data_IF_124566509720
#
_entry.id   IF_124566509720
#
_cell.length_a   1.000
_cell.length_b   1.000
_cell.length_c   1.000
_cell.angle_alpha   90.00
_cell.angle_beta   90.00
_cell.angle_gamma   90.00
#
_symmetry.space_group_name_H-M   'P 1'
#
loop_
_entity.id
_entity.type
_entity.pdbx_description
1 polymer ?
#
# COMPACT_ATOMS: atom_id res chain seq x y z
N UNK A 1 16.95 -27.17 -77.05
CA UNK A 1 16.91 -26.23 -76.22
C UNK A 1 16.88 -26.28 -74.92
N UNK A 2 17.68 -26.38 -73.92
CA UNK A 2 17.57 -26.46 -72.73
C UNK A 2 18.68 -25.33 -72.04
N UNK A 3 17.53 -24.78 -71.17
CA UNK A 3 18.38 -23.70 -70.72
C UNK A 3 18.79 -23.84 -69.20
N UNK A 4 19.66 -23.67 -69.21
CA UNK A 4 20.56 -23.87 -67.60
C UNK A 4 21.07 -22.52 -67.18
N UNK A 5 19.79 -21.97 -66.29
CA UNK A 5 19.84 -21.10 -65.66
C UNK A 5 20.20 -21.22 -63.94
N UNK A 6 21.46 -20.91 -62.86
CA UNK A 6 21.67 -21.04 -61.95
C UNK A 6 20.83 -19.84 -61.05
N UNK A 7 20.59 -20.70 -60.10
CA UNK A 7 19.74 -19.95 -58.67
C UNK A 7 20.82 -19.60 -58.04
N UNK A 8 20.15 -17.88 -57.78
CA UNK A 8 21.40 -17.29 -56.62
C UNK A 8 20.98 -17.48 -55.43
N UNK A 9 22.25 -17.68 -54.10
CA UNK A 9 22.82 -18.18 -53.14
C UNK A 9 22.42 -17.08 -52.60
N UNK A 10 21.58 -16.82 -51.29
CA UNK A 10 21.33 -16.29 -49.62
C UNK A 10 21.49 -14.85 -49.79
N UNK A 11 19.91 -14.38 -49.74
CA UNK A 11 20.06 -12.66 -49.29
C UNK A 11 19.75 -12.87 -47.59
N UNK A 12 20.64 -12.42 -47.04
CA UNK A 12 20.39 -11.60 -45.24
C UNK A 12 18.96 -10.83 -45.07
N UNK A 13 18.28 -10.87 -44.10
CA UNK A 13 17.35 -9.82 -43.64
C UNK A 13 18.31 -8.42 -43.47
N UNK A 14 16.85 -7.47 -44.55
CA UNK A 14 17.18 -6.14 -44.63
C UNK A 14 16.81 -6.04 -43.30
N UNK A 15 17.38 -5.59 -41.80
CA UNK A 15 17.08 -4.92 -40.74
C UNK A 15 16.92 -3.12 -41.13
N UNK A 16 15.51 -3.04 -41.48
CA UNK A 16 15.33 -1.71 -41.25
C UNK A 16 15.69 -1.10 -39.84
N UNK A 17 16.70 0.09 -39.92
CA UNK A 17 17.40 0.47 -38.59
C UNK A 17 15.79 1.37 -38.63
N UNK A 18 14.75 1.25 -38.30
CA UNK A 18 13.71 2.28 -37.89
C UNK A 18 14.20 3.02 -36.98
N UNK A 19 14.94 3.81 -36.82
CA UNK A 19 14.97 5.44 -36.02
C UNK A 19 15.44 5.11 -34.65
N UNK A 20 16.59 5.47 -33.80
CA UNK A 20 16.97 5.55 -32.70
C UNK A 20 16.71 7.20 -32.60
N UNK A 21 15.19 7.93 -32.56
CA UNK A 21 15.05 9.21 -32.68
C UNK A 21 15.22 9.28 -30.95
N UNK A 22 16.61 9.80 -30.53
CA UNK A 22 16.80 9.78 -29.26
C UNK A 22 15.39 9.87 -27.99
N UNK A 23 15.24 8.86 -27.88
CA UNK A 23 13.70 9.02 -26.71
C UNK A 23 14.42 9.83 -25.54
N UNK A 24 15.66 10.38 -25.13
CA UNK A 24 15.75 11.35 -24.57
C UNK A 24 14.89 12.43 -24.44
N UNK A 25 14.27 12.89 -25.50
CA UNK A 25 13.42 14.00 -26.09
C UNK A 25 12.15 13.76 -25.44
N UNK A 26 11.91 12.33 -25.71
CA UNK A 26 10.38 11.79 -25.39
C UNK A 26 10.07 11.86 -23.37
N UNK A 27 11.70 10.88 -23.00
CA UNK A 27 11.79 11.35 -21.27
C UNK A 27 11.91 12.43 -20.80
N UNK A 28 12.56 13.89 -21.44
CA UNK A 28 12.14 15.26 -21.41
C UNK A 28 10.64 15.54 -21.06
N UNK A 29 10.25 15.39 -22.10
CA UNK A 29 8.97 15.95 -22.38
C UNK A 29 7.65 15.63 -21.71
N UNK A 30 8.21 14.22 -21.27
CA UNK A 30 7.18 12.99 -20.15
C UNK A 30 7.52 14.02 -18.13
N UNK A 31 8.97 13.72 -18.29
CA UNK A 31 9.52 14.77 -17.12
C UNK A 31 8.63 15.98 -16.91
N UNK A 32 8.58 17.14 -18.13
CA UNK A 32 8.08 18.37 -18.23
C UNK A 32 7.00 17.71 -17.70
N UNK A 33 5.76 17.03 -18.70
CA UNK A 33 4.22 17.03 -17.95
C UNK A 33 3.96 16.31 -16.51
N UNK A 34 5.23 15.59 -15.97
CA UNK A 34 4.69 14.89 -14.76
C UNK A 34 4.76 16.72 -13.85
N UNK A 35 5.75 17.39 -13.88
CA UNK A 35 6.64 18.02 -12.95
C UNK A 35 5.13 19.21 -12.97
N UNK A 36 4.22 19.40 -14.94
CA UNK A 36 3.43 20.18 -14.61
C UNK A 36 2.00 19.59 -13.87
N UNK A 37 2.17 18.43 -13.78
CA UNK A 37 0.95 18.14 -13.03
C UNK A 37 0.55 18.04 -11.64
N UNK A 38 2.31 17.94 -11.07
CA UNK A 38 2.60 17.73 -9.86
C UNK A 38 2.63 19.44 -9.34
N UNK A 39 2.92 20.85 -9.95
CA UNK A 39 2.79 21.87 -10.05
C UNK A 39 0.97 21.98 -10.13
N UNK A 40 0.25 21.64 -10.75
CA UNK A 40 -0.94 22.13 -11.29
C UNK A 40 -1.79 21.20 -10.09
N UNK A 41 -1.70 20.32 -9.25
CA UNK A 41 -2.16 19.39 -8.41
C UNK A 41 -1.28 20.76 -6.55
N UNK A 42 -0.43 21.19 -6.47
CA UNK A 42 -0.03 21.78 -5.44
C UNK A 42 -0.75 23.03 -5.67
N UNK A 43 -1.51 23.79 -7.01
CA UNK A 43 -1.83 24.78 -6.57
C UNK A 43 -3.07 25.01 -6.95
N UNK A 44 -3.73 23.82 -7.30
CA UNK A 44 -5.70 23.62 -7.03
C UNK A 44 -5.10 22.88 -5.29
N UNK A 45 -5.21 23.98 -4.42
CA UNK A 45 -5.74 23.41 -2.91
C UNK A 45 -8.00 23.56 -2.99
N UNK A 46 -7.96 22.33 -3.19
CA UNK A 46 -9.62 22.15 -3.42
C UNK A 46 -8.58 20.23 -2.85
N UNK A 47 -9.03 20.78 -1.61
CA UNK A 47 -9.22 19.31 -1.20
C UNK A 47 -10.92 18.82 -1.01
N UNK A 48 -11.05 17.66 -1.07
CA UNK A 48 -12.87 17.28 -0.48
C UNK A 48 -13.37 17.53 0.52
N UNK A 49 -13.10 19.10 1.23
CA UNK A 49 -13.38 18.94 2.40
C UNK A 49 -14.47 20.44 2.15
N UNK A 50 -15.30 19.91 1.37
CA UNK A 50 -17.00 21.06 1.08
C UNK A 50 -18.05 20.27 0.44
N UNK A 51 -18.59 19.78 1.05
CA UNK A 51 -19.73 19.11 1.89
C UNK A 51 -20.14 18.47 2.63
N UNK A 52 -20.47 19.21 4.02
CA UNK A 52 -21.34 19.28 4.32
C UNK A 52 -21.93 20.14 5.58
N UNK A 53 -22.09 21.35 5.56
CA UNK A 53 -22.57 22.30 6.95
C UNK A 53 -24.11 21.95 7.44
N UNK A 54 -24.14 21.83 8.48
CA UNK A 54 -25.55 22.30 9.07
C UNK A 54 -26.88 21.41 8.96
N UNK A 55 -27.20 20.66 10.18
CA UNK A 55 -28.76 21.27 10.23
C UNK A 55 -28.81 20.26 11.93
N UNK A 56 -29.19 20.85 12.96
CA UNK A 56 -29.40 20.42 14.07
C UNK A 56 -31.09 19.59 13.96
N UNK A 57 -31.23 18.84 14.42
CA UNK A 57 -32.85 18.60 15.00
C UNK A 57 -32.71 18.00 16.27
N UNK A 58 -33.32 18.62 17.11
CA UNK A 58 -33.74 17.96 18.62
C UNK A 58 -34.79 17.63 18.38
N UNK A 59 -35.03 15.76 18.70
CA UNK A 59 -36.24 14.94 19.19
C UNK A 59 -35.66 13.96 20.24
N UNK A 60 -36.65 14.81 21.52
CA UNK A 60 -36.75 13.60 22.71
C UNK A 60 -37.26 12.31 22.88
N UNK A 61 -37.16 11.70 23.55
CA UNK A 61 -36.75 10.15 23.20
C UNK A 61 -38.43 9.24 23.63
N UNK A 62 -38.77 8.37 22.99
CA UNK A 62 -39.05 6.93 22.97
C UNK A 62 -38.64 5.39 23.41
N UNK A 63 -38.80 4.90 24.58
CA UNK A 63 -38.22 3.89 25.30
C UNK A 63 -38.91 2.36 24.71
N UNK A 64 -37.77 2.18 23.86
CA UNK A 64 -38.23 0.64 23.67
C UNK A 64 -37.01 -0.16 24.07
N UNK A 65 -37.68 -0.28 25.30
CA UNK A 65 -36.93 -1.61 26.10
C UNK A 65 -37.07 -3.32 25.71
N UNK A 66 -35.86 -3.70 24.96
CA UNK A 66 -35.94 -5.11 25.16
C UNK A 66 -33.57 -5.35 24.46
N UNK A 67 -33.32 -5.88 25.73
CA UNK A 67 -32.74 -7.37 25.46
C UNK A 67 -31.85 -7.12 27.11
N UNK A 68 -32.32 -8.38 27.64
CA UNK A 68 -31.29 -9.20 28.66
C UNK A 68 -31.27 -9.94 28.03
N UNK A 69 -30.04 -10.01 27.77
CA UNK A 69 -28.80 -11.51 27.99
C UNK A 69 -27.85 -11.37 27.49
N UNK A 70 -26.65 -11.65 28.73
CA UNK A 70 -25.23 -12.96 28.13
C UNK A 70 -24.27 -11.32 28.13
N UNK A 71 -23.33 -11.26 28.73
CA UNK A 71 -21.82 -11.06 29.41
C UNK A 71 -21.59 -12.28 28.18
N UNK A 72 -19.85 -11.76 27.51
CA UNK A 72 -18.96 -12.16 27.34
C UNK A 72 -17.60 -10.89 27.65
N UNK A 73 -16.77 -11.19 28.14
CA UNK A 73 -15.85 -10.00 28.67
C UNK A 73 -15.51 -9.91 27.38
N UNK A 74 -15.48 -8.60 26.82
CA UNK A 74 -14.90 -7.71 25.62
C UNK A 74 -13.49 -7.63 26.53
N UNK A 75 -12.47 -7.93 25.51
CA UNK A 75 -10.86 -7.47 26.16
C UNK A 75 -11.48 -5.62 26.14
N UNK A 76 -10.74 -5.37 27.61
CA UNK A 76 -10.68 -3.82 28.11
C UNK A 76 -10.41 -3.15 26.58
N UNK A 77 -11.10 -2.75 26.10
CA UNK A 77 -10.31 -1.63 24.96
C UNK A 77 -10.06 -0.50 25.82
N UNK A 78 -8.83 -0.26 25.99
CA UNK A 78 -7.86 0.35 25.87
C UNK A 78 -8.26 1.89 25.23
N UNK A 79 -9.23 2.66 25.51
CA UNK A 79 -9.51 3.43 25.02
C UNK A 79 -8.72 4.86 25.59
N UNK A 80 -7.91 5.59 24.92
CA UNK A 80 -7.17 6.73 25.54
C UNK A 80 -5.76 6.92 25.07
N UNK A 81 -4.86 5.89 24.95
CA UNK A 81 -3.87 6.64 24.28
C UNK A 81 -3.72 6.85 22.38
N UNK A 82 -4.22 7.96 22.06
CA UNK A 82 -4.04 8.29 20.86
C UNK A 82 -2.65 7.83 20.15
N UNK A 83 -2.62 6.92 19.86
CA UNK A 83 -0.68 6.35 19.64
C UNK A 83 -0.59 7.48 18.45
N UNK A 84 0.79 7.76 17.75
CA UNK A 84 0.43 8.71 16.35
C UNK A 84 1.01 7.69 15.62
N UNK A 85 0.00 7.07 14.58
CA UNK A 85 0.75 5.76 13.52
C UNK A 85 1.67 6.61 12.50
N UNK A 86 2.14 7.74 12.98
CA UNK A 86 3.41 8.35 12.38
C UNK A 86 4.63 8.18 12.64
N UNK A 87 4.56 7.57 14.36
CA UNK A 87 6.14 7.27 15.18
C UNK A 87 6.60 6.20 14.71
N UNK A 88 5.60 5.16 14.46
CA UNK A 88 6.65 3.53 13.99
C UNK A 88 7.39 3.46 12.26
N UNK A 89 7.97 3.27 12.26
CA UNK A 89 8.62 3.53 10.88
C UNK A 89 8.28 1.74 10.42
N UNK A 90 7.28 1.72 9.68
CA UNK A 90 6.47 0.27 9.04
C UNK A 90 7.97 -0.29 8.06
N UNK A 91 8.11 -1.32 7.73
CA UNK A 91 8.42 -2.18 6.49
C UNK A 91 6.93 -2.97 6.08
N UNK A 92 6.77 -3.25 4.96
CA UNK A 92 6.06 -3.94 4.28
C UNK A 92 6.74 -4.74 3.35
N UNK A 93 6.42 -6.48 3.42
CA UNK A 93 7.08 -7.23 2.77
C UNK A 93 5.77 -8.47 2.09
N UNK A 94 6.54 -8.68 0.77
CA UNK A 94 5.18 -9.75 0.26
C UNK A 94 5.68 -10.89 -0.15
N UNK A 95 4.98 -11.32 0.99
CA UNK A 95 4.64 -12.98 1.30
C UNK A 95 4.34 -13.68 0.56
N UNK A 96 3.73 -13.30 -0.58
CA UNK A 96 3.03 -14.40 -1.65
C UNK A 96 3.79 -13.80 -3.37
N UNK A 97 2.92 -14.48 -4.33
CA UNK A 97 3.45 -14.35 -5.31
C UNK A 97 2.98 -13.27 -6.23
N UNK A 98 1.78 -12.52 -5.14
CA UNK A 98 0.57 -11.20 -6.02
C UNK A 98 1.79 -10.17 -5.97
N UNK A 99 2.02 -10.08 -7.62
CA UNK A 99 2.90 -9.16 -7.93
C UNK A 99 2.43 -7.51 -7.34
N UNK A 100 3.15 -6.75 -6.94
CA UNK A 100 2.55 -5.15 -6.20
C UNK A 100 1.57 -5.08 -5.39
N UNK A 101 1.27 -6.62 -4.65
CA UNK A 101 1.10 -6.81 -3.20
C UNK A 101 1.41 -5.38 -2.11
N UNK A 102 2.75 -6.10 -1.63
CA UNK A 102 3.70 -5.01 -0.85
C UNK A 102 3.38 -3.45 -1.51
N UNK A 103 3.19 -2.82 -2.33
CA UNK A 103 2.87 -1.36 -2.39
C UNK A 103 1.00 -1.27 -2.61
N UNK A 104 0.39 -1.98 -2.64
CA UNK A 104 -0.95 -1.79 -2.89
C UNK A 104 -1.30 -1.29 -0.75
N UNK A 105 -0.59 -2.25 -0.03
CA UNK A 105 -0.57 -2.41 1.28
C UNK A 105 -0.01 -1.19 1.99
N UNK A 106 1.38 -0.83 1.37
CA UNK A 106 1.60 0.40 1.44
C UNK A 106 1.03 1.90 1.17
N UNK A 107 0.05 1.70 0.68
CA UNK A 107 -0.92 2.77 -0.03
C UNK A 107 -2.09 2.79 0.96
N UNK A 108 -2.32 1.70 1.39
CA UNK A 108 -3.48 1.21 2.66
C UNK A 108 -3.19 1.62 3.55
N UNK A 109 -1.74 1.62 3.80
CA UNK A 109 -0.94 1.96 5.30
C UNK A 109 -0.99 3.56 5.45
N UNK A 110 -0.27 4.29 5.00
CA UNK A 110 -0.34 5.51 4.20
C UNK A 110 -1.64 6.10 4.56
N UNK A 111 -2.65 6.08 3.66
CA UNK A 111 -4.05 6.37 3.47
C UNK A 111 -4.61 6.20 4.93
N UNK A 112 -4.26 5.24 5.76
CA UNK A 112 -4.38 5.23 7.34
C UNK A 112 -3.57 6.33 8.59
N UNK A 113 -2.73 6.87 7.68
CA UNK A 113 -1.95 8.03 8.32
C UNK A 113 -0.69 7.00 9.53
N UNK A 114 -0.12 5.72 8.91
CA UNK A 114 1.13 5.05 9.15
C UNK A 114 2.13 5.57 8.23
N UNK A 115 3.88 5.36 8.51
CA UNK A 115 4.97 5.63 8.09
C UNK A 115 5.23 4.59 7.61
N UNK A 116 5.44 4.36 6.02
CA UNK A 116 6.00 3.13 5.83
C UNK A 116 7.17 3.26 5.19
N UNK A 117 8.33 2.99 5.79
CA UNK A 117 9.39 3.40 5.22
C UNK A 117 10.09 2.29 4.08
N UNK A 118 9.85 1.27 4.22
CA UNK A 118 9.85 0.61 3.22
C UNK A 118 9.24 -0.26 2.31
N UNK A 119 9.45 -0.62 1.22
CA UNK A 119 8.35 -1.95 1.10
C UNK A 119 9.90 -3.38 -0.04
N UNK A 120 8.96 -4.43 0.17
CA UNK A 120 10.31 -5.34 -0.58
C UNK A 120 9.25 -6.80 -0.54
N UNK A 121 10.05 -8.01 -0.52
CA UNK A 121 9.50 -9.20 -0.77
C UNK A 121 10.07 -9.65 0.76
N UNK A 122 9.24 -10.88 1.30
CA UNK A 122 9.55 -11.70 2.55
C UNK A 122 10.44 -13.10 1.66
N UNK A 123 11.08 -13.46 2.66
CA UNK A 123 12.23 -14.66 2.50
C UNK A 123 11.00 -15.84 1.99
N UNK A 124 10.28 -16.26 2.28
CA UNK A 124 8.96 -17.04 2.69
C UNK A 124 7.95 -16.55 1.42
N UNK A 125 7.20 -17.30 0.69
CA UNK A 125 6.35 -17.01 -0.15
C UNK A 125 4.96 -17.80 0.02
N UNK A 126 4.68 -18.12 1.05
CA UNK A 126 3.75 -19.25 1.42
C UNK A 126 2.92 -18.50 2.58
N UNK A 127 3.01 -17.33 2.45
CA UNK A 127 2.14 -16.72 3.86
C UNK A 127 0.70 -16.84 3.46
N UNK A 128 -0.27 -17.45 4.07
CA UNK A 128 -1.79 -17.02 3.84
C UNK A 128 -2.54 -15.91 4.43
N UNK A 129 -1.88 -15.59 5.53
CA UNK A 129 -2.48 -14.26 6.51
C UNK A 129 -1.24 -13.21 6.53
N UNK A 130 -1.51 -11.82 6.75
CA UNK A 130 -0.69 -11.20 6.62
C UNK A 130 -0.04 -11.22 8.54
N UNK A 131 1.06 -11.09 8.40
CA UNK A 131 2.04 -11.16 9.84
C UNK A 131 2.13 -10.26 10.09
N UNK A 132 1.96 -9.76 11.50
CA UNK A 132 2.53 -8.46 12.14
C UNK A 132 4.10 -8.85 13.16
N UNK A 133 5.27 -8.50 12.93
CA UNK A 133 6.10 -8.35 13.80
C UNK A 133 6.82 -7.11 14.18
N UNK A 134 6.98 -6.74 15.78
CA UNK A 134 7.21 -5.67 16.17
C UNK A 134 8.37 -5.68 16.94
N UNK A 135 9.35 -4.62 16.66
CA UNK A 135 10.47 -4.39 17.90
C UNK A 135 10.15 -4.05 19.09
N UNK A 136 10.55 -4.34 19.85
CA UNK A 136 10.52 -4.46 21.58
C UNK A 136 10.34 -2.51 21.80
N UNK A 137 8.75 -2.49 22.36
CA UNK A 137 8.45 -1.34 22.82
C UNK A 137 7.34 -0.52 21.90
N UNK A 138 7.34 -1.29 20.25
CA UNK A 138 6.05 -0.83 19.68
C UNK A 138 4.65 -1.98 19.11
N UNK A 139 5.20 -2.97 20.35
CA UNK A 139 3.60 -3.69 20.28
C UNK A 139 2.51 -2.83 21.07
N UNK A 140 2.46 -1.75 21.49
CA UNK A 140 1.58 -0.79 21.23
C UNK A 140 0.79 -0.55 20.23
N UNK A 141 1.13 -0.67 19.47
CA UNK A 141 0.60 -0.59 17.69
C UNK A 141 -0.10 -1.63 17.42
N UNK A 142 -0.13 -3.27 18.53
CA UNK A 142 -1.19 -4.22 18.21
C UNK A 142 -2.44 -3.88 17.36
N UNK A 143 -3.00 -3.57 18.23
CA UNK A 143 -4.54 -3.49 18.00
C UNK A 143 -5.16 -2.69 17.45
N UNK A 144 -4.10 -1.19 16.95
CA UNK A 144 -4.35 -0.45 16.39
C UNK A 144 -4.07 -1.02 14.59
N UNK A 145 -2.80 -1.45 14.26
CA UNK A 145 -2.82 -2.05 13.24
C UNK A 145 -3.35 -2.91 12.92
N UNK A 146 -3.59 -3.91 13.52
CA UNK A 146 -5.10 -5.24 13.75
C UNK A 146 -6.71 -4.75 13.13
N UNK A 147 -6.71 -3.73 13.82
CA UNK A 147 -8.32 -3.43 13.78
C UNK A 147 -8.01 -2.79 12.49
N UNK A 148 -6.89 -1.46 11.93
CA UNK A 148 -6.90 -1.02 10.56
C UNK A 148 -6.35 -1.47 9.22
N UNK A 149 -5.91 -2.89 9.54
CA UNK A 149 -5.55 -3.94 8.34
C UNK A 149 -6.75 -4.99 8.32
N UNK A 150 -7.58 -5.18 9.90
CA UNK A 150 -8.46 -6.51 9.32
C UNK A 150 -9.59 -5.97 8.43
N UNK A 151 -9.51 -4.94 8.02
CA UNK A 151 -10.97 -4.27 6.64
C UNK A 151 -10.78 -5.16 5.85
N UNK A 152 -8.95 -5.65 5.29
CA UNK A 152 -9.15 -5.92 3.40
C UNK A 152 -7.76 -7.21 4.08
N UNK A 153 -7.39 -7.53 5.27
CA UNK A 153 -6.34 -8.81 5.21
C UNK A 153 -6.95 -9.37 6.68
N UNK A 154 -6.69 -10.92 6.31
CA UNK A 154 -6.42 -11.38 7.42
C UNK A 154 -5.12 -11.26 8.07
N UNK A 155 -5.13 -10.85 9.58
CA UNK A 155 -4.24 -10.64 10.35
C UNK A 155 -3.75 -11.56 11.57
N UNK A 156 -2.70 -11.81 11.72
CA UNK A 156 -1.74 -12.53 12.75
C UNK A 156 -0.52 -11.65 13.39
N UNK A 157 -0.27 -12.40 14.62
CA UNK A 157 0.74 -11.73 15.26
C UNK A 157 1.60 -12.60 15.14
N UNK A 158 3.14 -12.29 15.18
CA UNK A 158 4.24 -13.01 14.97
C UNK A 158 4.96 -13.70 16.83
N UNK A 159 5.10 -14.55 17.09
CA UNK A 159 5.70 -14.53 18.95
C UNK A 159 7.28 -14.12 18.45
N UNK A 160 7.95 -13.83 17.59
CA UNK A 160 8.57 -13.09 17.31
C UNK A 160 9.33 -11.42 16.82
N UNK A 161 10.41 -11.14 17.58
CA UNK A 161 10.61 -9.35 17.90
C UNK A 161 11.84 -9.65 17.08
N UNK A 162 11.17 -8.63 16.44
CA UNK A 162 12.68 -7.65 15.57
C UNK A 162 13.68 -7.31 16.35
N UNK A 163 14.94 -7.97 15.83
CA UNK A 163 16.41 -7.39 16.49
C UNK A 163 16.34 -5.92 16.43
N UNK A 164 17.13 -5.45 17.82
CA UNK A 164 17.15 -4.15 18.22
C UNK A 164 17.90 -3.29 16.95
N UNK A 165 18.76 -3.72 16.26
CA UNK A 165 19.49 -3.46 15.52
C UNK A 165 18.93 -3.16 14.07
N UNK A 166 17.83 -3.41 14.05
CA UNK A 166 16.64 -3.66 12.64
C UNK A 166 16.25 -2.01 12.52
N UNK A 167 16.54 -1.96 11.13
CA UNK A 167 15.84 -0.40 10.33
C UNK A 167 14.60 0.26 10.62
N UNK A 168 13.48 -1.11 10.68
CA UNK A 168 11.95 -0.98 10.67
C UNK A 168 11.37 -1.40 12.51
N UNK A 169 10.56 -0.72 12.64
CA UNK A 169 9.75 -0.94 14.13
C UNK A 169 8.79 -1.95 14.21
N UNK A 170 7.90 -1.93 12.70
CA UNK A 170 7.10 -2.91 12.79
C UNK A 170 7.18 -3.65 11.22
N UNK A 171 7.34 -4.74 11.21
CA UNK A 171 6.90 -5.41 9.63
C UNK A 171 5.65 -5.93 9.87
N UNK A 172 5.41 -5.79 7.89
CA UNK A 172 4.03 -6.00 8.31
C UNK A 172 4.11 -7.15 6.41
#
# INVERSE_FOLDING_TARGET
MDNQQPSPTAGTPIYQESQEKNAKWLWILIILIIVAALAFAFFKKIGPFARFGGEQTIATPSPFSFSESSQSPSPEATAGANLNKSEPKIRVLNGTSTSGLAASTKEFLESKGYTVASIGNAAARDFEKTTLSFKKGFEKFQDLLTSDLSSKYSVTTSNEALEASDSADIEV
#
